data_IF_938564310420
#
_entry.id   IF_938564310420
#
_cell.length_a   1.000
_cell.length_b   1.000
_cell.length_c   1.000
_cell.angle_alpha   90.00
_cell.angle_beta   90.00
_cell.angle_gamma   90.00
#
_symmetry.space_group_name_H-M   'P 1'
#
loop_
_entity.id
_entity.type
_entity.pdbx_description
1 polymer ?
#
# COMPACT_ATOMS: atom_id res chain seq x y z
N UNK A 1 65.40 -11.54 -31.44
CA UNK A 1 66.50 -10.84 -30.50
C UNK A 1 66.54 -9.74 -31.28
N UNK A 2 66.35 -8.25 -31.02
CA UNK A 2 65.72 -7.79 -30.47
C UNK A 2 64.27 -7.22 -31.00
N UNK A 3 63.61 -6.43 -30.90
CA UNK A 3 63.53 -5.30 -30.03
C UNK A 3 62.25 -4.41 -29.89
N UNK A 4 61.73 -3.99 -28.89
CA UNK A 4 61.27 -2.81 -28.23
C UNK A 4 60.88 -1.52 -29.17
N UNK A 5 59.92 -0.66 -28.81
CA UNK A 5 58.65 -0.64 -28.23
C UNK A 5 58.08 0.51 -28.11
N UNK A 6 56.48 1.06 -27.36
CA UNK A 6 56.58 1.94 -26.89
C UNK A 6 55.24 1.69 -26.01
N UNK A 7 55.17 1.99 -24.69
CA UNK A 7 54.09 2.66 -23.73
C UNK A 7 53.59 4.21 -24.18
N UNK A 8 52.20 4.50 -24.31
CA UNK A 8 51.96 6.09 -23.77
C UNK A 8 50.84 5.92 -23.43
N UNK A 9 50.89 6.60 -22.30
CA UNK A 9 49.92 6.45 -21.12
C UNK A 9 49.19 7.97 -21.14
N UNK A 10 48.06 8.45 -20.81
CA UNK A 10 47.26 9.68 -20.86
C UNK A 10 45.70 8.91 -20.26
N UNK A 11 45.93 8.77 -18.72
CA UNK A 11 45.20 10.27 -18.44
C UNK A 11 43.94 10.60 -18.79
N UNK A 12 42.81 10.32 -17.70
CA UNK A 12 41.37 10.68 -18.06
C UNK A 12 41.00 12.31 -18.76
N UNK A 13 39.75 12.40 -18.96
CA UNK A 13 39.00 13.30 -19.52
C UNK A 13 38.00 12.62 -19.10
N UNK A 14 36.70 12.86 -18.05
CA UNK A 14 35.62 13.18 -17.58
C UNK A 14 35.12 13.94 -18.90
N UNK A 15 33.76 13.81 -19.45
CA UNK A 15 32.96 14.77 -20.21
C UNK A 15 31.44 14.43 -20.03
N UNK A 16 30.65 15.72 -19.33
CA UNK A 16 29.46 15.24 -19.06
C UNK A 16 28.52 14.72 -20.74
N UNK A 17 27.93 13.44 -20.10
CA UNK A 17 27.20 12.61 -21.24
C UNK A 17 25.96 11.89 -20.30
N UNK A 18 25.34 13.42 -19.41
CA UNK A 18 24.29 12.62 -18.99
C UNK A 18 23.21 12.29 -19.89
N UNK A 19 22.79 10.93 -19.84
CA UNK A 19 21.64 10.40 -20.90
C UNK A 19 20.65 11.35 -19.60
N UNK A 20 20.24 12.21 -20.18
CA UNK A 20 18.65 12.63 -19.49
C UNK A 20 17.63 11.93 -19.77
N UNK A 21 17.24 10.64 -19.22
CA UNK A 21 16.89 9.63 -19.04
C UNK A 21 15.14 10.82 -18.56
N UNK A 22 14.49 11.16 -19.71
CA UNK A 22 13.24 11.84 -19.84
C UNK A 22 12.15 11.61 -18.86
N UNK A 23 12.20 11.60 -17.66
CA UNK A 23 11.70 11.10 -16.43
C UNK A 23 10.07 11.36 -17.02
N UNK A 24 9.56 9.94 -17.27
CA UNK A 24 8.12 10.45 -18.05
C UNK A 24 6.85 11.48 -16.93
N UNK A 25 6.54 12.99 -17.21
CA UNK A 25 5.52 13.50 -16.43
C UNK A 25 3.96 12.97 -16.65
N UNK A 26 4.24 11.98 -16.12
CA UNK A 26 2.70 11.21 -16.17
C UNK A 26 1.78 12.23 -15.54
N UNK A 27 0.37 12.43 -15.78
CA UNK A 27 -0.64 13.35 -15.07
C UNK A 27 -0.72 13.36 -13.42
N UNK A 28 -0.27 14.34 -13.06
CA UNK A 28 -0.34 14.79 -11.70
C UNK A 28 -1.93 13.89 -10.70
N UNK A 29 -2.58 12.94 -11.39
CA UNK A 29 -4.10 12.88 -10.81
C UNK A 29 -4.08 11.69 -10.15
N UNK A 30 -3.13 10.63 -9.93
CA UNK A 30 -2.98 9.64 -8.90
C UNK A 30 -1.40 9.57 -7.90
N UNK A 31 -0.82 9.98 -8.26
CA UNK A 31 -0.21 10.62 -6.91
C UNK A 31 -1.57 11.58 -6.52
N UNK A 32 -1.32 11.82 -4.95
CA UNK A 32 -2.71 12.86 -4.61
C UNK A 32 -2.21 13.97 -4.96
N UNK A 33 -3.50 14.64 -5.20
CA UNK A 33 -3.31 16.24 -5.42
C UNK A 33 -2.73 16.98 -4.00
N UNK A 34 -2.00 18.25 -4.43
CA UNK A 34 -1.55 18.49 -3.59
C UNK A 34 -1.72 19.29 -2.31
N UNK A 35 -3.08 19.03 -1.92
CA UNK A 35 -3.77 19.01 -0.50
C UNK A 35 -3.64 17.33 -0.05
N UNK A 36 -3.19 16.68 -0.17
CA UNK A 36 -3.44 15.12 -0.06
C UNK A 36 -2.35 14.67 0.03
N UNK A 37 -1.79 14.34 1.30
CA UNK A 37 -0.47 13.93 1.13
C UNK A 37 -0.17 12.34 1.19
N UNK A 38 0.16 11.69 0.26
CA UNK A 38 0.63 10.17 -0.10
C UNK A 38 -0.27 9.37 1.14
N UNK A 39 -1.93 9.41 1.06
CA UNK A 39 -2.24 8.73 2.07
C UNK A 39 -3.31 7.35 0.80
N UNK A 40 -3.44 6.14 1.78
CA UNK A 40 -4.40 5.28 0.83
C UNK A 40 -5.75 5.74 1.56
N UNK A 41 -5.93 5.32 0.53
CA UNK A 41 -7.93 5.63 0.03
C UNK A 41 -8.40 4.01 0.00
N UNK A 42 -9.45 4.50 0.32
CA UNK A 42 -10.52 3.42 0.15
C UNK A 42 -11.18 3.16 -1.09
N UNK A 43 -10.98 1.75 -1.56
CA UNK A 43 -10.48 1.09 -2.79
C UNK A 43 -9.09 0.75 -3.44
N UNK A 44 -7.82 1.74 -2.92
CA UNK A 44 -7.27 1.35 -3.34
C UNK A 44 -6.22 -0.01 -3.19
N UNK A 45 -6.90 -0.85 -2.89
CA UNK A 45 -6.71 -2.42 -2.46
C UNK A 45 -7.01 -3.57 -3.68
N UNK A 46 -8.15 -2.78 -4.47
CA UNK A 46 -8.93 -2.81 -5.84
C UNK A 46 -8.10 -3.35 -6.48
N UNK A 47 -6.95 -2.35 -6.74
CA UNK A 47 -6.11 -2.80 -7.90
C UNK A 47 -5.29 -4.14 -8.02
N UNK A 48 -5.17 -4.33 -6.67
CA UNK A 48 -3.85 -5.45 -6.38
C UNK A 48 -4.79 -6.36 -6.37
N UNK A 49 -6.13 -6.98 -6.53
CA UNK A 49 -6.95 -7.82 -6.51
C UNK A 49 -7.28 -7.99 -8.32
N UNK A 50 -7.04 -6.64 -8.61
CA UNK A 50 -8.05 -6.90 -10.20
C UNK A 50 -7.26 -6.26 -11.20
N UNK A 51 -6.07 -6.89 -11.87
CA UNK A 51 -5.01 -6.06 -12.69
C UNK A 51 -5.62 -5.67 -14.05
N UNK A 52 -7.15 -6.16 -13.97
CA UNK A 52 -7.83 -5.67 -15.32
C UNK A 52 -8.02 -4.04 -15.31
N UNK A 53 -8.18 -3.78 -13.99
CA UNK A 53 -8.90 -2.19 -13.86
C UNK A 53 -7.57 -1.26 -13.69
N UNK A 54 -6.50 -1.40 -14.32
CA UNK A 54 -5.70 -0.68 -15.24
C UNK A 54 -5.16 -0.72 -15.92
N UNK A 55 -6.13 -1.67 -16.66
CA UNK A 55 -6.26 -1.68 -18.66
C UNK A 55 -7.43 -0.53 -18.67
N UNK A 56 -8.77 -0.83 -18.28
CA UNK A 56 -9.70 -0.36 -18.67
C UNK A 56 -9.33 0.99 -18.20
N UNK A 57 -8.58 1.11 -17.09
CA UNK A 57 -8.61 2.65 -17.03
C UNK A 57 -7.01 3.10 -17.45
N UNK A 58 -6.45 2.60 -18.42
CA UNK A 58 -5.13 3.26 -18.64
C UNK A 58 -4.67 4.95 -18.84
N UNK A 59 -6.16 5.27 -19.47
CA UNK A 59 -6.39 6.95 -19.63
C UNK A 59 -6.08 7.66 -18.29
N UNK A 60 -6.47 7.02 -16.67
CA UNK A 60 -5.79 7.36 -15.58
C UNK A 60 -4.37 7.78 -15.78
N UNK A 61 -3.46 6.53 -16.46
CA UNK A 61 -1.94 6.40 -16.23
C UNK A 61 -1.79 5.45 -14.83
N UNK A 62 -2.33 4.70 -14.77
CA UNK A 62 -2.69 3.68 -13.63
C UNK A 62 -1.26 2.74 -13.82
N UNK A 63 0.00 2.98 -14.04
CA UNK A 63 1.31 2.54 -14.32
C UNK A 63 1.35 1.88 -12.68
N UNK A 64 1.67 0.23 -12.93
CA UNK A 64 2.57 -0.52 -11.66
C UNK A 64 3.84 -0.45 -11.70
N UNK A 65 4.43 0.36 -10.26
CA UNK A 65 5.84 -0.44 -10.68
C UNK A 65 6.38 -1.89 -10.34
N UNK A 66 7.13 -2.23 -10.31
CA UNK A 66 7.59 -3.74 -10.36
C UNK A 66 7.55 -4.28 -8.22
N UNK A 67 7.01 -3.16 -7.51
CA UNK A 67 6.52 -3.50 -6.12
C UNK A 67 5.18 -3.85 -6.42
N UNK A 68 4.29 -2.91 -7.24
CA UNK A 68 2.79 -2.91 -7.42
C UNK A 68 2.70 -4.60 -7.87
N UNK A 69 3.37 -4.52 -8.95
CA UNK A 69 3.31 -5.84 -9.68
C UNK A 69 3.09 -7.00 -8.55
N UNK A 70 4.73 -7.22 -7.88
CA UNK A 70 5.13 -8.07 -7.14
C UNK A 70 4.01 -8.31 -5.77
N UNK A 71 3.62 -7.30 -5.11
CA UNK A 71 2.29 -7.43 -4.51
C UNK A 71 0.99 -7.83 -5.58
N UNK A 72 0.46 -7.52 -6.48
CA UNK A 72 -0.45 -7.90 -6.77
C UNK A 72 -0.43 -10.03 -7.41
N UNK A 73 1.27 -10.07 -7.14
CA UNK A 73 1.46 -11.58 -7.08
C UNK A 73 1.01 -11.65 -5.68
N UNK A 74 1.39 -11.32 -4.37
CA UNK A 74 1.10 -11.91 -3.45
C UNK A 74 -0.34 -11.89 -3.21
N UNK A 75 -1.06 -10.94 -3.16
CA UNK A 75 -2.56 -10.98 -2.49
C UNK A 75 -3.51 -11.76 -3.60
N UNK A 76 -3.03 -11.98 -4.99
CA UNK A 76 -3.73 -12.42 -5.68
C UNK A 76 -3.83 -14.45 -5.41
N UNK A 77 -2.36 -14.77 -4.80
CA UNK A 77 -2.04 -15.84 -4.32
C UNK A 77 -2.67 -15.99 -2.89
N UNK A 78 -2.55 -15.33 -2.36
CA UNK A 78 -2.98 -14.97 -0.88
C UNK A 78 -4.83 -15.50 -0.95
N UNK A 79 -5.06 -14.83 -1.85
CA UNK A 79 -6.66 -14.62 -1.90
C UNK A 79 -7.39 -15.87 -2.40
N UNK A 80 -6.70 -16.49 -3.37
CA UNK A 80 -6.80 -17.93 -4.45
C UNK A 80 -6.56 -18.84 -3.50
N UNK A 81 -5.55 -19.15 -2.60
CA UNK A 81 -5.29 -20.40 -1.36
C UNK A 81 -6.58 -20.09 -0.69
N UNK A 82 -6.88 -18.78 -0.49
CA UNK A 82 -8.34 -18.86 0.76
C UNK A 82 -9.14 -19.26 0.37
N UNK A 83 -9.72 -18.95 -0.87
CA UNK A 83 -10.76 -19.14 -1.63
C UNK A 83 -10.83 -21.07 -2.05
N UNK A 84 -9.51 -21.36 -1.81
CA UNK A 84 -9.40 -23.08 -2.36
C UNK A 84 -8.89 -23.78 -0.82
N UNK A 85 -9.12 -23.06 -0.01
CA UNK A 85 -8.78 -23.91 1.63
C UNK A 85 -9.17 -23.63 2.89
N UNK A 86 -9.64 -22.46 2.52
CA UNK A 86 -10.23 -21.18 3.96
C UNK A 86 -8.55 -20.96 5.19
N UNK A 87 -7.47 -20.99 4.21
CA UNK A 87 -6.46 -20.72 4.76
C UNK A 87 -5.73 -19.61 3.95
N UNK A 88 -5.42 -18.22 4.23
CA UNK A 88 -4.65 -17.14 2.93
C UNK A 88 -3.28 -17.74 3.39
N UNK A 89 -2.70 -18.08 2.06
CA UNK A 89 -1.15 -18.60 2.12
C UNK A 89 -0.50 -18.49 0.96
N UNK A 90 1.12 -18.14 1.07
CA UNK A 90 2.26 -17.84 -0.05
C UNK A 90 3.08 -18.54 0.12
N UNK A 91 3.91 -19.11 -0.65
CA UNK A 91 5.41 -19.05 -0.61
C UNK A 91 6.44 -18.13 -0.07
N UNK A 92 6.10 -16.80 -0.74
CA UNK A 92 6.37 -15.69 -1.07
C UNK A 92 6.83 -15.08 0.95
N UNK A 93 5.96 -15.19 1.70
CA UNK A 93 5.96 -14.26 3.17
C UNK A 93 5.80 -15.82 3.95
N UNK A 94 5.48 -14.67 4.97
CA UNK A 94 5.13 -15.62 6.61
C UNK A 94 3.93 -16.15 6.69
N UNK A 95 3.61 -17.19 7.41
CA UNK A 95 2.26 -17.72 7.28
C UNK A 95 1.15 -16.76 8.44
N UNK A 96 0.07 -16.39 7.59
CA UNK A 96 -0.68 -15.66 8.42
C UNK A 96 -1.38 -16.17 9.33
N UNK A 97 -1.35 -15.69 10.86
CA UNK A 97 -2.07 -17.04 11.92
C UNK A 97 -3.58 -16.16 12.17
N UNK A 98 -4.33 -17.34 12.18
CA UNK A 98 -5.86 -16.86 12.48
C UNK A 98 -6.27 -16.37 13.54
N UNK A 99 -6.46 -14.76 12.81
CA UNK A 99 -6.85 -13.69 14.05
C UNK A 99 -7.57 -14.37 15.40
N UNK A 100 -8.66 -15.18 15.34
CA UNK A 100 -9.22 -15.53 16.33
C UNK A 100 -8.80 -15.96 17.58
N UNK A 101 -7.57 -16.40 17.09
CA UNK A 101 -6.47 -16.84 18.33
C UNK A 101 -5.37 -16.00 19.02
N UNK A 102 -4.85 -15.26 17.80
CA UNK A 102 -3.39 -14.64 18.12
C UNK A 102 -3.75 -12.51 18.18
N UNK A 103 -5.36 -12.29 17.59
CA UNK A 103 -5.27 -11.20 17.38
C UNK A 103 -4.08 -10.16 16.68
N UNK A 104 -3.50 -10.78 15.95
CA UNK A 104 -2.65 -10.51 14.38
C UNK A 104 -3.29 -10.82 13.16
N UNK A 105 -2.30 -9.52 12.47
CA UNK A 105 -2.97 -9.19 11.38
C UNK A 105 -2.18 -8.72 10.19
N UNK A 106 -1.95 -8.85 9.33
CA UNK A 106 -1.01 -8.79 8.20
C UNK A 106 -1.29 -7.43 7.89
N UNK A 107 0.06 -6.85 8.16
CA UNK A 107 0.06 -5.41 7.28
C UNK A 107 0.82 -5.40 6.03
N UNK A 108 0.33 -4.85 5.12
CA UNK A 108 0.70 -4.74 3.46
C UNK A 108 1.31 -3.15 3.73
N UNK A 109 2.34 -2.73 3.25
CA UNK A 109 3.29 -1.43 3.06
C UNK A 109 3.75 -1.81 2.06
N UNK A 110 3.57 -0.32 0.88
CA UNK A 110 4.73 -0.79 -0.62
C UNK A 110 4.32 0.79 -1.17
N UNK A 111 5.32 1.30 -1.73
CA UNK A 111 5.75 2.20 -2.26
C UNK A 111 6.65 2.56 -3.06
N UNK A 112 8.15 2.18 -2.47
CA UNK A 112 9.18 2.00 -3.08
C UNK A 112 9.17 0.68 -3.12
N UNK A 113 9.88 -0.06 -1.87
CA UNK A 113 10.19 -0.93 -1.51
C UNK A 113 8.46 -1.90 -0.53
N UNK A 114 8.60 -3.28 -0.64
CA UNK A 114 7.22 -4.10 -0.24
C UNK A 114 7.79 -4.52 1.16
N UNK A 115 7.13 -4.16 2.09
CA UNK A 115 6.72 -4.51 3.80
C UNK A 115 5.92 -5.19 4.26
N UNK A 116 5.66 -6.71 3.87
CA UNK A 116 4.38 -7.00 4.58
C UNK A 116 5.16 -7.84 6.30
N UNK A 117 4.45 -7.53 7.26
CA UNK A 117 4.47 -7.91 8.42
C UNK A 117 3.51 -8.59 9.08
N UNK A 118 2.95 -8.95 10.11
CA UNK A 118 2.35 -9.29 10.93
C UNK A 118 2.36 -8.68 12.20
N UNK A 119 1.50 -7.87 12.37
CA UNK A 119 1.10 -7.02 13.50
C UNK A 119 0.40 -7.73 14.53
N UNK A 120 -0.22 -6.99 16.06
CA UNK A 120 -0.50 -6.91 16.57
C UNK A 120 -1.45 -5.94 17.02
N UNK A 121 -3.14 -6.30 16.92
CA UNK A 121 -4.35 -5.45 17.43
C UNK A 121 -4.25 -4.88 18.65
N UNK A 122 -3.23 -4.27 18.84
CA UNK A 122 -3.08 -3.51 20.27
C UNK A 122 -3.95 -1.82 19.56
N UNK A 123 -3.50 -1.05 18.53
CA UNK A 123 -4.00 0.17 17.97
C UNK A 123 -5.47 -0.06 17.38
N UNK A 124 -6.15 -1.18 16.36
CA UNK A 124 -7.52 -0.99 15.96
C UNK A 124 -8.35 -1.88 17.54
N UNK A 125 -7.75 -2.63 17.95
CA UNK A 125 -8.65 -2.42 19.03
C UNK A 125 -9.30 -1.45 20.00
N UNK A 126 -8.50 -0.01 20.17
CA UNK A 126 -8.47 1.01 21.34
C UNK A 126 -10.02 1.88 20.63
N UNK A 127 -9.04 2.08 19.50
CA UNK A 127 -10.75 2.18 18.60
C UNK A 127 -11.86 1.92 18.01
N UNK A 128 -12.19 0.45 17.82
CA UNK A 128 -12.71 -0.33 17.83
C UNK A 128 -13.99 -0.12 18.94
N UNK A 129 -12.96 -0.86 20.48
CA UNK A 129 -13.57 -0.38 21.75
C UNK A 129 -14.59 1.11 21.54
N UNK A 130 -13.44 2.06 21.69
CA UNK A 130 -14.44 3.61 21.20
C UNK A 130 -15.67 3.49 20.75
N UNK A 131 -15.98 3.25 19.19
CA UNK A 131 -16.67 2.79 18.61
C UNK A 131 -18.27 2.20 19.20
N UNK A 132 -17.40 0.98 20.05
CA UNK A 132 -18.73 -0.25 19.74
C UNK A 132 -19.20 0.44 21.37
N UNK A 133 -18.39 1.37 22.18
CA UNK A 133 -19.28 2.01 23.41
C UNK A 133 -19.49 3.14 23.41
N UNK A 134 -19.17 4.16 22.21
CA UNK A 134 -19.70 5.56 21.74
C UNK A 134 -21.35 5.98 22.27
N UNK A 135 -22.13 5.02 21.52
CA UNK A 135 -23.77 5.25 21.98
C UNK A 135 -24.05 4.98 23.40
N UNK A 136 -23.35 3.98 23.83
CA UNK A 136 -24.01 3.81 25.26
C UNK A 136 -23.06 5.01 26.53
N UNK A 137 -22.18 5.67 26.20
CA UNK A 137 -21.63 6.63 26.85
C UNK A 137 -21.64 8.11 26.81
N UNK A 138 -22.26 8.16 25.53
CA UNK A 138 -22.54 9.44 25.32
C UNK A 138 -23.86 9.98 24.47
N UNK A 139 -24.88 8.95 24.39
CA UNK A 139 -26.12 9.44 23.64
C UNK A 139 -27.78 10.10 24.97
N UNK A 140 -27.21 9.58 26.17
CA UNK A 140 -27.97 9.85 27.06
C UNK A 140 -28.42 11.19 27.46
N UNK A 141 -27.39 12.28 26.95
CA UNK A 141 -27.90 13.81 27.13
C UNK A 141 -28.54 14.42 26.22
N UNK A 142 -29.14 13.43 25.31
CA UNK A 142 -29.26 14.08 24.07
C UNK A 142 -31.19 14.25 24.16
N UNK A 143 -32.14 12.92 25.21
CA UNK A 143 -33.15 12.68 25.79
C UNK A 143 -33.88 13.94 26.40
N UNK A 144 -33.22 14.51 27.27
CA UNK A 144 -33.70 16.14 28.41
C UNK A 144 -34.30 16.94 27.58
N UNK A 145 -33.99 17.14 26.45
CA UNK A 145 -34.38 18.17 25.23
C UNK A 145 -35.65 18.31 24.91
N UNK A 146 -36.43 17.07 25.26
CA UNK A 146 -37.75 16.88 24.36
C UNK A 146 -38.81 17.49 25.54
N UNK A 147 -38.57 17.17 26.81
CA UNK A 147 -39.25 17.33 27.86
C UNK A 147 -40.00 18.97 28.38
N UNK A 148 -39.00 19.69 27.77
CA UNK A 148 -38.97 21.72 27.81
C UNK A 148 -40.13 21.94 26.84
N UNK A 149 -39.89 21.05 25.85
CA UNK A 149 -41.13 21.44 24.19
C UNK A 149 -42.36 21.47 23.83
N UNK A 150 -43.12 20.46 24.94
CA UNK A 150 -43.95 20.55 25.14
C UNK A 150 -44.96 21.05 26.45
N UNK A 151 -44.35 21.98 26.97
CA UNK A 151 -45.18 22.65 28.17
C UNK A 151 -44.71 24.02 28.45
N UNK A 152 -45.04 24.67 26.93
CA UNK A 152 -45.49 25.95 26.67
C UNK A 152 -46.55 26.61 26.00
#
# INVERSE_FOLDING_TARGET
MPRRDKRLSKQGVTREGDVEISRGNGPEILRGSPLSGNCVNHGDELNYFFPILNKEFESLMLFNTESDNTMINIMTELWSHFMRTGVPSTWSIANWPAYRYHHEYMLFKGSQDINITIEKNYYLKDRMEFWDNLIYNYSDESIECKVWAESS
#
